data_IF_731341345189
#
_entry.id   IF_731341345189
#
_cell.length_a   1.000
_cell.length_b   1.000
_cell.length_c   1.000
_cell.angle_alpha   90.00
_cell.angle_beta   90.00
_cell.angle_gamma   90.00
#
_symmetry.space_group_name_H-M   'P 1'
#
loop_
_entity.id
_entity.type
_entity.pdbx_description
1 polymer ?
#
# COMPACT_ATOMS: atom_id res chain seq x y z
N UNK A 1 17.89 -32.70 -25.14
CA UNK A 1 18.19 -31.02 -25.26
C UNK A 1 18.24 -30.95 -23.87
N UNK A 2 19.78 -29.92 -23.55
CA UNK A 2 19.39 -29.11 -22.16
C UNK A 2 17.99 -28.34 -22.38
N UNK A 3 17.99 -27.69 -21.47
CA UNK A 3 16.86 -26.80 -21.00
C UNK A 3 18.02 -25.40 -21.14
N UNK A 4 17.29 -24.12 -21.33
CA UNK A 4 17.99 -23.42 -21.56
C UNK A 4 18.04 -22.60 -19.46
N UNK A 5 19.57 -21.98 -19.04
CA UNK A 5 19.56 -22.04 -17.90
C UNK A 5 18.28 -20.86 -17.11
N UNK A 6 17.72 -21.10 -15.93
CA UNK A 6 16.93 -20.66 -15.15
C UNK A 6 17.39 -19.24 -15.02
N UNK A 7 17.10 -18.10 -15.06
CA UNK A 7 17.13 -16.87 -14.18
C UNK A 7 16.60 -16.76 -12.56
N UNK A 8 17.56 -17.12 -11.61
CA UNK A 8 17.12 -17.30 -10.14
C UNK A 8 16.87 -16.51 -9.47
N UNK A 9 16.98 -14.64 -9.94
CA UNK A 9 17.00 -13.50 -9.17
C UNK A 9 15.46 -13.64 -8.91
N UNK A 10 15.24 -13.33 -7.45
CA UNK A 10 14.23 -12.64 -6.81
C UNK A 10 14.01 -10.93 -6.58
N UNK A 11 13.14 -10.54 -7.83
CA UNK A 11 13.64 -9.05 -8.00
C UNK A 11 12.20 -8.33 -6.58
N UNK A 12 13.00 -7.22 -5.75
CA UNK A 12 11.36 -6.91 -5.10
C UNK A 12 10.11 -6.12 -5.60
N UNK A 13 10.24 -5.43 -6.24
CA UNK A 13 9.06 -4.74 -7.35
C UNK A 13 8.53 -5.72 -7.85
N UNK A 14 8.96 -6.52 -8.68
CA UNK A 14 8.33 -7.63 -9.53
C UNK A 14 7.62 -8.48 -8.48
N UNK A 15 8.10 -9.00 -7.64
CA UNK A 15 7.05 -9.45 -6.09
C UNK A 15 6.18 -8.92 -5.58
N UNK A 16 6.47 -7.75 -5.29
CA UNK A 16 5.51 -6.66 -4.80
C UNK A 16 4.15 -6.74 -5.96
N UNK A 17 3.97 -6.50 -6.87
CA UNK A 17 3.53 -6.34 -7.96
C UNK A 17 2.56 -7.52 -7.94
N UNK A 18 3.52 -9.16 -7.89
CA UNK A 18 2.67 -10.09 -7.39
C UNK A 18 2.01 -10.45 -6.36
N UNK A 19 2.54 -9.67 -5.11
CA UNK A 19 2.18 -9.65 -3.93
C UNK A 19 0.39 -9.28 -3.96
N UNK A 20 0.50 -8.07 -4.90
CA UNK A 20 -0.92 -7.47 -4.52
C UNK A 20 -1.94 -7.90 -5.37
N UNK A 21 -1.59 -8.61 -6.59
CA UNK A 21 -2.44 -9.32 -7.18
C UNK A 21 -2.66 -10.48 -6.55
N UNK A 22 -1.95 -11.32 -6.00
CA UNK A 22 -2.27 -11.98 -5.17
C UNK A 22 -3.56 -11.76 -3.94
N UNK A 23 -3.30 -10.61 -3.06
CA UNK A 23 -3.97 -10.35 -2.30
C UNK A 23 -5.32 -10.26 -3.00
N UNK A 24 -5.49 -9.23 -3.94
CA UNK A 24 -6.85 -8.94 -4.39
C UNK A 24 -7.52 -10.11 -5.09
N UNK A 25 -6.70 -11.04 -5.69
CA UNK A 25 -7.35 -12.58 -6.09
C UNK A 25 -8.28 -13.27 -5.13
N UNK A 26 -7.39 -13.06 -4.11
CA UNK A 26 -7.60 -13.90 -2.28
C UNK A 26 -9.40 -13.74 -2.22
N UNK A 27 -9.67 -12.33 -2.26
CA UNK A 27 -10.92 -11.52 -2.14
C UNK A 27 -11.79 -12.08 -3.33
N UNK A 28 -11.55 -11.99 -4.46
CA UNK A 28 -12.27 -12.08 -5.21
C UNK A 28 -12.52 -13.34 -5.53
N UNK A 29 -11.78 -14.20 -5.56
CA UNK A 29 -11.98 -15.52 -5.90
C UNK A 29 -12.12 -16.61 -4.93
N UNK A 30 -12.42 -16.17 -3.78
CA UNK A 30 -12.63 -16.75 -1.89
C UNK A 30 -11.67 -17.78 -2.35
N UNK A 31 -10.17 -17.50 -2.08
CA UNK A 31 -9.39 -18.47 -1.91
C UNK A 31 -8.09 -17.71 -1.06
N UNK A 32 -8.31 -18.22 0.06
CA UNK A 32 -7.50 -17.66 1.18
C UNK A 32 -6.25 -17.82 1.33
N UNK A 33 -5.83 -18.90 0.76
CA UNK A 33 -4.60 -19.30 0.11
C UNK A 33 -3.82 -19.03 -0.97
N UNK A 34 -4.31 -17.82 -1.87
CA UNK A 34 -3.73 -16.75 -2.24
C UNK A 34 -2.79 -15.71 -1.28
N UNK A 35 -4.22 -15.51 -0.38
CA UNK A 35 -2.69 -14.22 0.79
C UNK A 35 -1.95 -14.87 1.52
N UNK A 36 -2.33 -16.15 1.87
CA UNK A 36 -1.38 -16.68 2.88
C UNK A 36 -0.44 -16.88 1.67
N UNK A 37 -0.10 -16.98 0.34
CA UNK A 37 0.96 -17.02 -0.50
C UNK A 37 1.94 -15.49 -0.29
N UNK A 38 0.83 -14.35 -0.73
CA UNK A 38 1.41 -13.27 -0.51
C UNK A 38 2.12 -13.08 0.59
N UNK A 39 1.62 -13.54 2.25
CA UNK A 39 2.16 -13.13 3.30
C UNK A 39 3.54 -13.79 3.39
N UNK A 40 3.43 -14.95 3.01
CA UNK A 40 4.85 -15.60 3.21
C UNK A 40 5.95 -15.08 2.04
N UNK A 41 5.20 -14.20 1.41
CA UNK A 41 6.22 -13.74 0.30
C UNK A 41 6.83 -12.28 1.28
N UNK A 42 5.68 -11.47 1.97
CA UNK A 42 6.28 -10.48 2.26
C UNK A 42 7.25 -10.41 3.65
N UNK A 43 6.91 -12.06 4.46
CA UNK A 43 7.71 -12.16 5.32
C UNK A 43 9.38 -12.57 4.70
N UNK A 44 9.24 -12.96 3.70
CA UNK A 44 10.62 -13.92 2.71
C UNK A 44 11.14 -12.18 2.53
N UNK A 45 11.04 -11.24 1.89
CA UNK A 45 11.51 -10.06 1.54
C UNK A 45 11.66 -9.28 2.80
N UNK A 46 11.02 -9.00 3.68
CA UNK A 46 10.83 -8.91 5.37
C UNK A 46 12.40 -8.88 6.19
N UNK A 47 12.51 -10.52 6.06
CA UNK A 47 13.57 -11.38 6.98
C UNK A 47 14.97 -11.60 6.05
N UNK A 48 14.83 -11.76 4.32
CA UNK A 48 15.90 -11.87 3.35
C UNK A 48 16.53 -11.09 2.89
N UNK A 49 15.45 -9.52 2.62
CA UNK A 49 15.42 -8.90 1.68
C UNK A 49 16.32 -8.14 2.49
N UNK A 50 15.77 -7.17 3.37
CA UNK A 50 15.37 -5.93 4.10
C UNK A 50 16.89 -6.21 4.97
N UNK A 51 18.32 -6.14 5.02
CA UNK A 51 19.88 -6.02 5.42
C UNK A 51 20.08 -4.71 6.20
N UNK A 52 20.75 -5.22 7.11
CA UNK A 52 20.77 -3.28 8.28
C UNK A 52 20.16 -2.29 7.62
N UNK A 53 18.96 -2.18 8.04
CA UNK A 53 18.01 -1.83 8.07
C UNK A 53 17.86 -1.04 6.55
N UNK A 54 17.88 -1.66 5.17
CA UNK A 54 17.91 -1.32 4.04
C UNK A 54 17.21 -2.44 2.94
N UNK A 55 16.79 -1.98 2.42
CA UNK A 55 15.94 -2.87 1.37
C UNK A 55 16.70 -3.03 0.26
N UNK A 56 16.95 -3.98 -0.71
CA UNK A 56 17.58 -4.59 -1.76
C UNK A 56 16.85 -5.46 -2.83
N UNK A 57 17.10 -4.58 -3.97
CA UNK A 57 16.33 -4.60 -5.35
C UNK A 57 16.24 -6.50 -5.44
N UNK A 58 17.44 -7.30 -5.21
CA UNK A 58 17.57 -8.40 -5.65
C UNK A 58 17.88 -9.08 -4.82
N UNK A 59 17.91 -10.38 -4.78
CA UNK A 59 17.88 -11.32 -3.95
C UNK A 59 18.26 -12.49 -4.89
N UNK A 60 19.61 -13.29 -5.33
CA UNK A 60 19.82 -14.53 -5.68
C UNK A 60 21.00 -15.13 -5.08
N UNK A 61 20.62 -17.00 -4.64
CA UNK A 61 21.65 -17.47 -4.27
C UNK A 61 21.92 -17.35 -2.93
N UNK A 62 20.88 -17.24 -1.54
CA UNK A 62 20.99 -16.71 -0.91
C UNK A 62 22.03 -14.96 -0.30
N UNK A 63 22.18 -14.47 -1.35
CA UNK A 63 22.47 -13.27 -1.33
C UNK A 63 21.55 -11.72 -2.20
N UNK A 64 21.69 -11.12 -1.12
CA UNK A 64 21.13 -9.80 -1.32
C UNK A 64 22.29 -9.05 -2.40
N UNK A 65 21.65 -8.09 -3.36
CA UNK A 65 22.61 -7.29 -4.67
C UNK A 65 21.50 -5.72 -4.51
N UNK A 66 22.23 -4.47 -5.09
CA UNK A 66 21.78 -3.62 -5.23
C UNK A 66 20.55 -3.17 -3.95
N UNK A 67 20.93 -1.51 -3.58
CA UNK A 67 20.45 -1.45 -2.32
C UNK A 67 18.48 -0.80 -3.48
N UNK A 68 17.86 -0.93 -2.81
CA UNK A 68 16.64 -0.70 -3.62
C UNK A 68 16.40 0.29 -3.77
N UNK A 69 15.69 0.49 -5.45
CA UNK A 69 15.31 1.74 -5.59
C UNK A 69 13.63 2.23 -5.24
N UNK A 70 12.84 3.30 -5.65
CA UNK A 70 11.58 4.24 -5.54
C UNK A 70 10.53 2.62 -6.27
N UNK A 71 10.54 2.16 -6.73
CA UNK A 71 9.46 1.41 -7.42
C UNK A 71 9.38 0.01 -6.36
N UNK A 72 11.00 -0.41 -5.65
CA UNK A 72 10.81 -1.44 -5.08
C UNK A 72 9.78 -1.12 -3.18
N UNK A 73 10.36 -0.32 -3.45
CA UNK A 73 9.73 0.75 -2.29
C UNK A 73 8.26 0.85 -1.98
N UNK A 74 7.81 1.26 -3.39
CA UNK A 74 6.75 2.22 -3.46
C UNK A 74 5.64 1.43 -4.02
N UNK A 75 6.13 0.00 -4.75
CA UNK A 75 5.02 -1.50 -4.85
C UNK A 75 5.10 -1.87 -3.42
N UNK A 76 6.54 -2.35 -3.13
CA UNK A 76 5.76 -3.23 -1.96
C UNK A 76 5.01 -2.79 -0.72
N UNK A 77 5.18 -1.24 -0.26
CA UNK A 77 4.35 -0.43 0.31
C UNK A 77 2.76 -0.60 0.04
N UNK A 78 2.53 -0.60 -1.48
CA UNK A 78 1.13 -0.35 -2.09
C UNK A 78 0.86 -2.22 -1.66
N UNK A 79 1.48 -3.20 -2.12
CA UNK A 79 1.28 -4.57 -1.92
C UNK A 79 1.10 -4.95 -0.24
N UNK A 80 1.75 -4.40 0.55
CA UNK A 80 1.31 -4.71 2.34
C UNK A 80 -0.25 -4.16 2.12
N UNK A 81 -0.13 -2.94 2.13
CA UNK A 81 -1.66 -2.31 2.12
C UNK A 81 -2.56 -2.79 1.82
N UNK A 82 -2.11 -3.35 0.40
CA UNK A 82 -3.56 -4.19 -0.17
C UNK A 82 -3.73 -5.30 0.45
N UNK A 83 -2.60 -6.12 0.88
CA UNK A 83 -2.65 -7.47 1.80
C UNK A 83 -3.42 -7.51 2.86
N UNK A 84 -2.74 -6.42 4.25
CA UNK A 84 -3.65 -5.80 5.00
C UNK A 84 -5.47 -6.27 4.79
N UNK A 85 -5.66 -5.51 4.16
CA UNK A 85 -7.18 -5.76 4.22
C UNK A 85 -7.50 -7.20 3.85
N UNK A 86 -7.06 -8.47 3.74
CA UNK A 86 -7.44 -9.79 3.33
C UNK A 86 -6.82 -10.47 4.37
N UNK A 87 -5.94 -9.77 4.99
CA UNK A 87 -4.97 -10.48 5.82
C UNK A 87 -4.48 -9.88 7.10
N UNK A 88 -4.79 -9.24 8.02
CA UNK A 88 -3.84 -8.24 9.08
C UNK A 88 -2.91 -8.99 9.58
N UNK A 89 -2.03 -8.25 9.81
CA UNK A 89 -0.43 -8.40 10.59
C UNK A 89 -0.18 -7.68 11.22
N UNK A 90 0.36 -7.23 12.50
CA UNK A 90 0.93 -6.28 13.00
C UNK A 90 2.26 -5.88 12.37
N UNK A 91 2.96 -6.91 12.05
CA UNK A 91 4.26 -6.79 11.42
C UNK A 91 4.71 -6.42 9.65
N UNK A 92 3.33 -6.69 9.34
CA UNK A 92 2.62 -6.45 7.97
C UNK A 92 2.67 -4.90 8.08
N UNK A 93 1.81 -4.32 9.08
CA UNK A 93 1.30 -2.58 9.19
C UNK A 93 2.78 -2.30 9.70
N UNK A 94 3.97 -2.57 10.65
CA UNK A 94 4.72 -2.23 10.62
C UNK A 94 5.92 -2.03 9.79
N UNK A 95 6.00 -2.64 8.99
CA UNK A 95 6.47 -2.74 7.68
C UNK A 95 6.06 -1.62 6.50
N UNK A 96 4.87 -1.86 6.38
CA UNK A 96 4.07 -0.48 5.87
C UNK A 96 4.69 0.93 5.98
N UNK A 97 4.73 1.32 7.35
CA UNK A 97 4.84 2.77 8.54
C UNK A 97 6.18 2.47 7.96
N UNK A 98 7.31 1.47 7.56
CA UNK A 98 8.80 2.08 7.61
C UNK A 98 9.12 1.97 6.24
N UNK A 99 8.21 1.61 5.23
CA UNK A 99 8.25 1.61 3.96
C UNK A 99 8.29 2.66 2.92
N UNK A 100 6.78 3.52 3.81
CA UNK A 100 6.85 5.00 4.18
C UNK A 100 7.58 6.39 4.09
N UNK A 101 8.20 5.90 5.84
CA UNK A 101 9.10 6.93 6.41
C UNK A 101 10.65 6.58 5.51
N UNK A 102 11.17 5.61 5.02
CA UNK A 102 12.26 5.42 3.73
C UNK A 102 11.90 6.52 2.83
N UNK A 103 10.52 5.88 2.02
CA UNK A 103 10.23 6.83 0.70
C UNK A 103 10.68 8.37 1.09
N UNK A 104 10.11 8.84 1.72
CA UNK A 104 9.63 10.16 2.60
C UNK A 104 11.50 10.64 2.62
N UNK A 105 12.35 10.13 3.75
CA UNK A 105 13.39 10.19 4.02
C UNK A 105 14.71 10.68 2.78
N UNK A 106 14.37 9.25 2.06
CA UNK A 106 15.56 9.10 1.13
C UNK A 106 15.32 9.57 -0.38
N UNK A 107 14.17 9.01 -0.51
CA UNK A 107 13.90 9.25 -2.25
C UNK A 107 12.85 11.07 -2.27
N UNK A 108 12.55 11.63 -1.30
CA UNK A 108 11.88 12.71 -1.47
C UNK A 108 12.04 13.80 -1.90
N UNK A 109 11.86 15.14 -3.03
CA UNK A 109 12.50 16.25 -3.68
C UNK A 109 11.58 17.09 -3.04
N UNK A 110 12.31 17.64 -1.66
CA UNK A 110 12.06 18.75 -0.56
C UNK A 110 11.39 19.91 -1.37
N UNK A 111 12.44 20.20 -2.48
CA UNK A 111 12.09 21.54 -2.93
C UNK A 111 11.07 21.87 -4.39
N UNK A 112 11.19 20.57 -5.14
CA UNK A 112 10.40 20.70 -6.52
C UNK A 112 9.18 19.25 -6.21
N UNK A 113 8.70 18.77 -5.05
CA UNK A 113 8.09 17.65 -4.99
C UNK A 113 8.24 16.56 -5.92
N UNK A 114 7.41 15.09 -5.57
CA UNK A 114 8.16 14.05 -6.24
C UNK A 114 9.28 12.88 -5.87
N UNK A 115 9.24 12.31 -5.88
CA UNK A 115 10.47 11.38 -5.16
C UNK A 115 11.59 10.93 -6.83
N UNK A 116 12.38 10.89 -6.50
CA UNK A 116 13.85 10.36 -7.01
C UNK A 116 13.63 9.03 -7.19
N UNK A 117 13.92 8.44 -8.25
CA UNK A 117 14.25 6.83 -8.23
C UNK A 117 15.32 6.22 -7.89
N UNK A 118 16.27 7.20 -7.57
CA UNK A 118 17.19 6.66 -6.93
C UNK A 118 17.54 7.34 -5.25
N UNK A 119 17.78 6.67 -3.97
CA UNK A 119 17.85 6.97 -2.61
C UNK A 119 19.12 7.71 -2.57
N UNK A 120 19.01 9.12 -1.76
CA UNK A 120 20.41 9.91 -1.69
C UNK A 120 21.04 9.14 -0.94
N UNK A 121 21.26 7.89 -0.51
CA UNK A 121 22.33 7.20 -0.07
C UNK A 121 22.90 5.71 -1.32
N UNK A 122 22.49 6.49 -2.23
CA UNK A 122 23.01 5.82 -3.34
C UNK A 122 24.44 6.42 -3.93
N UNK A 123 25.17 6.20 -5.00
CA UNK A 123 26.28 6.26 -5.87
C UNK A 123 25.61 8.02 -6.12
N UNK A 124 26.56 8.45 -6.41
CA UNK A 124 26.30 9.97 -6.39
C UNK A 124 26.27 9.99 -7.88
N UNK A 125 25.62 10.52 -8.73
CA UNK A 125 24.81 10.17 -9.93
C UNK A 125 25.03 11.69 -10.47
N UNK A 126 25.78 11.95 -11.82
CA UNK A 126 24.99 13.44 -12.66
C UNK A 126 24.26 14.02 -12.32
N UNK A 127 22.89 13.11 -12.38
CA UNK A 127 21.48 13.34 -12.46
C UNK A 127 20.93 12.59 -11.40
N UNK A 128 19.72 13.03 -11.25
CA UNK A 128 19.11 11.58 -10.50
C UNK A 128 17.53 11.77 -11.27
N UNK A 129 17.13 10.95 -11.88
CA UNK A 129 15.82 10.95 -12.61
C UNK A 129 14.74 10.61 -11.46
N UNK A 130 13.49 11.27 -11.94
CA UNK A 130 12.18 11.46 -11.46
C UNK A 130 11.20 11.26 -12.54
N UNK A 131 10.83 10.47 -12.56
CA UNK A 131 9.45 10.08 -13.72
C UNK A 131 7.91 9.94 -12.89
N UNK A 132 7.22 10.43 -13.48
CA UNK A 132 6.05 10.06 -13.35
C UNK A 132 4.98 9.56 -14.10
N UNK A 133 5.35 9.05 -15.60
CA UNK A 133 4.80 8.16 -16.88
C UNK A 133 4.82 7.26 -16.09
N UNK A 134 3.78 6.42 -16.67
CA UNK A 134 3.65 4.61 -16.79
C UNK A 134 4.31 4.14 -18.04
N UNK A 135 4.91 3.17 -17.93
CA UNK A 135 5.77 2.38 -19.47
C UNK A 135 5.11 0.80 -19.05
N UNK A 136 6.17 -0.03 -19.37
CA UNK A 136 5.76 -1.90 -18.78
C UNK A 136 5.31 -1.81 -17.32
N UNK A 137 5.58 -1.15 -16.48
CA UNK A 137 5.23 -1.03 -15.35
C UNK A 137 5.28 0.33 -14.92
N UNK A 138 3.94 0.37 -13.54
CA UNK A 138 3.23 1.46 -13.16
C UNK A 138 4.04 2.62 -12.70
N UNK A 139 4.43 4.19 -12.85
CA UNK A 139 5.32 5.09 -12.26
C UNK A 139 5.18 4.56 -10.39
N UNK A 140 6.63 4.50 -10.28
CA UNK A 140 6.95 4.48 -9.11
C UNK A 140 6.61 5.64 -8.05
N UNK A 141 6.41 7.32 -8.68
CA UNK A 141 5.93 8.38 -8.25
C UNK A 141 4.05 7.67 -8.04
N UNK A 142 3.78 7.66 -9.14
CA UNK A 142 2.24 7.42 -9.42
C UNK A 142 1.75 6.35 -8.22
N UNK A 143 2.40 5.02 -8.18
CA UNK A 143 1.65 3.96 -6.99
C UNK A 143 2.42 4.59 -5.29
N UNK A 144 3.34 5.37 -5.33
CA UNK A 144 3.85 6.23 -4.08
C UNK A 144 2.70 6.79 -3.84
N UNK A 145 2.04 8.07 -4.46
CA UNK A 145 0.99 8.74 -3.70
C UNK A 145 -0.29 7.86 -3.80
N UNK A 146 -0.32 7.09 -4.12
CA UNK A 146 -2.13 6.66 -4.16
C UNK A 146 -1.56 5.30 -2.86
N UNK A 147 -0.34 5.07 -2.24
CA UNK A 147 0.18 3.69 -1.70
C UNK A 147 0.19 5.23 0.06
N UNK A 148 0.84 6.11 -0.33
CA UNK A 148 1.13 7.13 0.47
C UNK A 148 -0.38 7.49 1.15
N UNK A 149 -1.11 8.03 0.20
CA UNK A 149 -2.49 8.32 0.62
C UNK A 149 -3.55 7.75 1.46
N UNK A 150 -3.54 6.40 0.79
CA UNK A 150 -3.93 5.16 1.62
C UNK A 150 -3.89 5.17 3.23
N UNK A 151 -2.14 4.89 2.90
CA UNK A 151 -1.65 4.80 4.62
C UNK A 151 -1.76 6.45 5.12
N UNK A 152 -1.88 7.04 5.03
CA UNK A 152 -2.02 8.58 5.18
C UNK A 152 -3.57 8.31 6.18
N UNK A 153 -4.57 8.16 5.33
CA UNK A 153 -5.96 8.13 5.65
C UNK A 153 -6.12 6.97 6.47
N UNK A 154 -5.58 6.00 6.91
CA UNK A 154 -5.59 4.79 7.45
C UNK A 154 -5.33 5.16 8.73
N UNK A 155 -4.54 5.61 8.67
CA UNK A 155 -3.73 6.08 10.14
C UNK A 155 -3.41 7.53 10.44
N UNK A 156 -5.02 8.45 9.78
CA UNK A 156 -4.70 9.69 10.19
C UNK A 156 -3.54 10.44 10.08
N UNK A 157 -2.87 10.41 9.56
CA UNK A 157 -1.21 10.71 9.36
C UNK A 157 -1.01 12.20 8.17
N UNK A 158 -0.78 13.20 8.76
CA UNK A 158 -0.89 13.81 7.80
C UNK A 158 0.12 14.12 7.16
N UNK A 159 1.40 13.58 7.15
CA UNK A 159 2.45 13.64 7.19
C UNK A 159 2.71 12.93 5.29
N UNK A 160 2.03 11.68 5.57
CA UNK A 160 1.78 10.94 4.13
C UNK A 160 0.91 11.38 3.04
N UNK A 161 -0.38 11.86 3.65
CA UNK A 161 -1.40 12.63 3.07
C UNK A 161 -0.98 14.04 2.02
N UNK A 162 0.22 14.96 2.63
CA UNK A 162 1.02 16.05 2.14
C UNK A 162 2.03 15.88 1.35
N UNK A 163 2.98 14.46 1.41
CA UNK A 163 3.50 13.76 0.66
C UNK A 163 2.81 13.59 -0.60
N UNK A 164 1.72 12.62 -0.51
CA UNK A 164 1.36 12.17 -1.51
C UNK A 164 0.65 13.29 -2.82
N UNK A 165 0.00 14.63 -1.85
CA UNK A 165 -0.50 15.71 -2.52
C UNK A 165 0.90 16.44 -3.34
N UNK A 166 2.41 16.25 -2.59
CA UNK A 166 3.74 16.81 -3.54
C UNK A 166 3.53 16.00 -4.12
N UNK A 167 3.38 14.78 -4.66
CA UNK A 167 3.76 14.21 -5.50
C UNK A 167 3.06 14.37 -6.37
N UNK A 168 1.49 14.41 -6.34
CA UNK A 168 0.78 14.64 -7.44
C UNK A 168 1.01 16.49 -8.26
N UNK A 169 1.11 16.86 -7.29
CA UNK A 169 1.13 18.41 -7.50
C UNK A 169 2.93 18.59 -8.95
N UNK A 170 3.53 18.30 -8.45
CA UNK A 170 4.81 17.86 -9.23
C UNK A 170 4.74 17.13 -10.57
N UNK A 171 3.67 16.17 -10.53
CA UNK A 171 3.16 15.51 -11.75
C UNK A 171 2.35 15.76 -12.77
N UNK A 172 1.99 17.19 -12.10
CA UNK A 172 0.71 17.56 -12.90
C UNK A 172 0.82 17.91 -14.12
N UNK A 173 1.75 18.55 -14.61
CA UNK A 173 1.90 18.88 -16.02
C UNK A 173 1.50 18.19 -16.66
N UNK A 174 3.07 16.87 -16.42
CA UNK A 174 2.75 16.01 -17.16
C UNK A 174 2.13 14.88 -17.43
N UNK A 175 1.09 14.84 -16.49
CA UNK A 175 -0.35 14.24 -16.75
C UNK A 175 -1.51 15.27 -17.57
N UNK A 176 -1.11 16.49 -17.65
CA UNK A 176 -1.88 17.59 -18.64
C UNK A 176 -1.75 17.30 -20.22
N UNK A 177 -0.33 16.93 -20.28
CA UNK A 177 0.20 16.80 -21.44
C UNK A 177 0.33 15.44 -22.41
N UNK A 178 0.19 14.21 -21.52
CA UNK A 178 0.23 13.04 -21.56
C UNK A 178 -0.59 12.15 -20.62
N UNK A 179 -1.97 12.40 -20.99
CA UNK A 179 -2.79 11.77 -19.53
C UNK A 179 -2.85 10.29 -19.46
N UNK A 180 -2.51 9.43 -21.24
CA UNK A 180 -2.58 8.09 -21.62
C UNK A 180 -1.53 7.86 -20.96
N UNK A 181 -0.13 8.22 -20.41
CA UNK A 181 1.54 7.63 -19.87
C UNK A 181 1.19 7.77 -18.38
N UNK A 182 -0.01 8.50 -17.76
CA UNK A 182 0.29 9.01 -16.50
C UNK A 182 -1.56 8.10 -15.58
N UNK A 183 -1.58 7.23 -16.30
CA UNK A 183 -2.67 6.27 -15.59
C UNK A 183 -2.96 6.01 -14.30
N UNK A 184 -1.81 5.74 -13.89
CA UNK A 184 -1.69 5.53 -11.70
C UNK A 184 -1.60 6.18 -11.71
N UNK A 185 -0.61 7.34 -11.68
CA UNK A 185 -0.81 9.16 -11.15
C UNK A 185 -1.66 9.68 -11.01
N UNK A 186 -2.97 8.75 -12.21
CA UNK A 186 -4.18 9.86 -12.42
C UNK A 186 -5.27 9.28 -11.73
N UNK A 187 -4.90 8.02 -11.32
CA UNK A 187 -6.00 7.11 -10.30
C UNK A 187 -5.70 7.64 -8.90
N UNK A 188 -4.62 7.64 -8.64
CA UNK A 188 -3.71 8.43 -7.74
C UNK A 188 -4.48 9.87 -7.15
N UNK A 189 -4.41 10.73 -8.11
CA UNK A 189 -4.96 12.15 -8.24
C UNK A 189 -7.16 11.91 -8.03
N UNK A 190 -7.26 10.89 -8.21
CA UNK A 190 -8.86 10.30 -8.16
C UNK A 190 -9.10 10.43 -7.14
N UNK A 191 -8.31 9.27 -6.51
CA UNK A 191 -8.65 9.12 -4.54
C UNK A 191 -8.17 10.27 -4.00
N UNK A 192 -7.22 10.61 -3.89
CA UNK A 192 -6.71 12.02 -3.43
C UNK A 192 -8.14 13.26 -3.33
N UNK A 193 -8.70 13.30 -4.51
CA UNK A 193 -9.52 14.26 -4.61
C UNK A 193 -10.73 13.67 -4.23
N UNK A 194 -11.50 12.07 -4.34
CA UNK A 194 -12.48 11.53 -3.80
C UNK A 194 -12.01 10.47 -2.99
N UNK A 195 -11.49 10.85 -1.31
CA UNK A 195 -11.15 10.01 -0.57
C UNK A 195 -11.87 8.78 -0.53
N UNK A 196 -11.08 7.31 -0.53
CA UNK A 196 -11.45 6.48 -0.20
C UNK A 196 -11.92 6.12 0.91
N UNK A 197 -13.18 5.28 1.41
CA UNK A 197 -14.06 4.91 2.14
C UNK A 197 -12.86 3.70 3.06
N UNK A 198 -12.45 4.34 4.08
CA UNK A 198 -12.14 3.59 5.23
C UNK A 198 -12.38 2.66 6.11
N UNK A 199 -12.79 1.51 6.24
CA UNK A 199 -13.62 0.51 6.88
C UNK A 199 -12.57 0.34 7.90
N UNK A 200 -12.54 0.10 9.66
CA UNK A 200 -12.05 -0.65 10.23
C UNK A 200 -12.76 -1.23 11.00
N UNK A 201 -12.94 -2.51 11.04
CA UNK A 201 -13.92 -3.47 11.97
C UNK A 201 -13.02 -4.42 13.04
N UNK A 202 -13.40 -4.29 13.88
CA UNK A 202 -13.27 -4.77 15.58
C UNK A 202 -14.26 -5.70 15.94
N UNK A 203 -13.51 -6.58 16.39
CA UNK A 203 -14.45 -7.62 17.03
C UNK A 203 -14.17 -9.11 16.76
N UNK A 204 -15.07 -10.23 17.56
CA UNK A 204 -14.91 -11.54 16.89
C UNK A 204 -15.37 -11.99 15.63
N UNK A 205 -16.44 -11.37 14.86
CA UNK A 205 -16.69 -11.47 13.68
C UNK A 205 -16.38 -10.50 12.52
N UNK A 206 -15.09 -9.60 13.06
CA UNK A 206 -14.93 -8.62 12.30
C UNK A 206 -14.51 -9.48 10.44
N UNK A 207 -13.82 -10.61 10.51
CA UNK A 207 -13.45 -11.05 9.14
C UNK A 207 -14.79 -11.39 8.10
N UNK A 208 -15.88 -11.98 8.72
CA UNK A 208 -16.85 -12.57 8.48
C UNK A 208 -17.34 -10.95 7.73
N UNK A 209 -17.89 -10.11 8.65
CA UNK A 209 -18.49 -8.37 8.12
C UNK A 209 -17.53 -8.30 6.97
N UNK A 210 -16.01 -8.08 7.13
CA UNK A 210 -15.29 -7.72 5.74
C UNK A 210 -15.32 -8.43 4.57
N UNK A 211 -15.76 -10.10 4.95
CA UNK A 211 -15.75 -10.89 3.59
C UNK A 211 -17.21 -10.64 3.16
N UNK A 212 -17.57 -9.83 3.57
CA UNK A 212 -19.58 -9.74 3.19
C UNK A 212 -19.70 -8.49 2.43
N UNK A 213 -18.69 -7.35 3.04
CA UNK A 213 -18.48 -6.19 2.34
C UNK A 213 -17.61 -6.19 1.05
N UNK A 214 -16.83 -6.81 1.10
CA UNK A 214 -15.76 -7.14 0.25
C UNK A 214 -16.56 -7.84 -1.09
N UNK A 215 -17.70 -8.65 -0.81
CA UNK A 215 -18.33 -9.04 -2.09
C UNK A 215 -19.31 -7.87 -2.81
N UNK A 216 -19.29 -6.85 -2.55
CA UNK A 216 -19.76 -6.10 -3.38
C UNK A 216 -18.39 -5.37 -3.97
N UNK A 217 -18.10 -5.72 -5.19
CA UNK A 217 -16.67 -4.29 -5.83
C UNK A 217 -16.89 -2.99 -5.80
N UNK A 218 -15.96 -1.86 -5.12
CA UNK A 218 -15.94 -0.92 -4.99
C UNK A 218 -14.26 -0.45 -4.68
N UNK A 219 -13.33 0.02 -5.58
CA UNK A 219 -12.44 -0.03 -5.74
C UNK A 219 -11.87 1.71 -4.99
N UNK A 220 -12.70 2.27 -4.39
CA UNK A 220 -12.50 3.24 -3.60
C UNK A 220 -13.07 2.98 -2.15
N UNK A 221 -12.89 1.71 -1.64
CA UNK A 221 -13.10 1.47 -0.34
C UNK A 221 -11.85 0.39 0.32
N UNK A 222 -11.41 0.72 0.99
CA UNK A 222 -10.30 -0.07 2.49
C UNK A 222 -11.17 -0.75 3.34
N UNK A 223 -10.95 -2.47 3.21
CA UNK A 223 -11.66 -2.53 4.30
C UNK A 223 -10.58 -3.45 5.19
N UNK A 224 -10.82 -3.41 6.46
CA UNK A 224 -9.47 -3.89 7.47
C UNK A 224 -10.26 -4.54 8.86
N UNK A 225 -10.50 -5.75 8.61
CA UNK A 225 -10.63 -6.60 10.11
C UNK A 225 -9.32 -6.69 10.95
N UNK A 226 -9.25 -4.93 12.41
CA UNK A 226 -8.51 -5.90 12.57
C UNK A 226 -8.61 -6.44 13.94
N UNK A 227 -7.85 -8.18 14.68
CA UNK A 227 -7.93 -8.42 15.60
C UNK A 227 -8.26 -7.71 17.09
N UNK A 228 -8.68 -8.09 17.94
CA UNK A 228 -8.92 -7.65 18.91
C UNK A 228 -7.96 -7.68 19.97
N UNK A 229 -6.79 -8.09 19.57
CA UNK A 229 -5.38 -8.26 20.35
C UNK A 229 -4.40 -7.70 19.47
N UNK A 230 -4.80 -6.94 18.32
CA UNK A 230 -3.50 -6.45 17.69
C UNK A 230 -3.20 -5.33 18.19
N UNK A 231 -1.48 -5.20 18.43
CA UNK A 231 -0.88 -4.38 18.45
C UNK A 231 -0.74 -2.95 17.75
N UNK A 232 -1.70 -2.26 17.89
CA UNK A 232 -2.07 -0.73 17.22
C UNK A 232 -1.11 0.40 17.36
N UNK A 233 -0.49 1.00 16.01
CA UNK A 233 -0.62 2.50 16.48
C UNK A 233 -0.79 3.37 17.03
N UNK A 234 -0.41 4.55 17.62
CA UNK A 234 -1.31 5.45 19.20
C UNK A 234 -1.97 5.92 17.49
N UNK A 235 -2.09 6.13 16.72
CA UNK A 235 -3.02 7.18 15.60
C UNK A 235 -4.35 5.79 15.55
N UNK A 236 -4.37 4.52 15.58
CA UNK A 236 -5.24 3.52 15.42
C UNK A 236 -6.05 3.66 16.67
N UNK A 237 -5.37 4.18 18.13
CA UNK A 237 -5.94 3.89 19.30
C UNK A 237 -7.65 3.88 19.40
N UNK A 238 -8.05 5.23 18.73
CA UNK A 238 -9.55 5.34 18.80
C UNK A 238 -10.50 4.51 18.09
N UNK A 239 -9.88 3.13 17.51
CA UNK A 239 -10.96 2.08 17.05
C UNK A 239 -11.03 0.95 18.19
N UNK A 240 -11.53 1.37 18.71
CA UNK A 240 -11.27 0.55 20.07
C UNK A 240 -12.62 -0.65 19.50
N UNK A 241 -11.89 -2.11 20.62
CA UNK A 241 -12.50 -3.51 20.29
C UNK A 241 -13.70 -3.16 21.32
N UNK A 242 -14.59 -3.79 20.83
CA UNK A 242 -16.01 -4.02 22.20
C UNK A 242 -16.10 -5.59 22.28
N UNK A 243 -17.03 -5.91 23.16
CA UNK A 243 -17.54 -7.13 23.31
C UNK A 243 -18.44 -7.27 21.90
N UNK A 244 -19.30 -6.76 21.57
CA UNK A 244 -19.72 -6.83 20.16
C UNK A 244 -18.78 -6.17 18.93
N UNK A 245 -19.43 -6.92 17.62
CA UNK A 245 -18.36 -6.63 16.32
C UNK A 245 -18.78 -4.93 16.23
N UNK A 246 -17.45 -4.02 15.57
CA UNK A 246 -18.13 -2.74 15.57
C UNK A 246 -16.94 -2.27 14.55
N UNK A 247 -17.87 -1.55 13.23
CA UNK A 247 -17.21 -0.88 11.81
C UNK A 247 -16.89 0.79 12.47
N UNK A 248 -15.86 1.16 12.12
CA UNK A 248 -15.49 2.67 12.30
C UNK A 248 -15.01 2.64 10.74
N UNK A 249 -16.11 3.28 10.30
CA UNK A 249 -16.44 3.97 8.54
C UNK A 249 -16.00 5.38 8.41
N UNK A 250 -14.42 5.58 7.92
CA UNK A 250 -13.82 7.20 7.76
C UNK A 250 -13.99 7.63 6.18
N UNK A 251 -14.19 8.73 5.94
CA UNK A 251 -13.69 9.31 4.39
C UNK A 251 -13.19 10.41 4.28
N UNK A 252 -11.84 10.63 4.40
CA UNK A 252 -11.16 11.36 4.64
C UNK A 252 -10.77 11.89 5.69
N UNK A 253 -11.06 12.97 6.77
CA UNK A 253 -10.85 13.52 7.99
C UNK A 253 -11.91 13.29 8.80
N UNK A 254 -13.37 12.69 8.39
CA UNK A 254 -14.51 12.67 8.53
C UNK A 254 -14.78 10.95 9.00
N UNK A 255 -14.85 10.53 10.53
CA UNK A 255 -15.22 9.13 10.47
C UNK A 255 -16.81 9.38 11.11
N UNK A 256 -17.49 8.27 11.10
CA UNK A 256 -19.07 7.97 11.88
C UNK A 256 -18.92 7.67 12.63
N UNK A 257 -20.43 7.98 13.63
CA UNK A 257 -20.03 6.88 14.64
C UNK A 257 -20.34 5.33 14.51
N UNK A 258 -19.64 4.82 15.58
CA UNK A 258 -19.57 3.40 15.58
C UNK A 258 -20.90 2.83 14.99
N UNK A 259 -20.55 2.03 13.94
CA UNK A 259 -21.71 0.58 13.26
C UNK A 259 -21.81 -0.30 14.17
N UNK A 260 -22.77 -0.63 14.22
CA UNK A 260 -23.19 -2.21 15.38
C UNK A 260 -23.77 -3.66 14.40
N UNK A 261 -24.04 -2.86 12.92
CA UNK A 261 -24.34 -3.94 12.17
C UNK A 261 -24.23 -3.72 10.63
N UNK A 262 -24.26 -5.17 10.03
CA UNK A 262 -23.99 -5.15 8.64
C UNK A 262 -24.63 -4.33 7.87
N UNK A 263 -26.05 -4.35 8.12
CA UNK A 263 -27.29 -3.86 7.43
C UNK A 263 -27.41 -1.92 7.74
N UNK A 264 -26.18 -1.35 9.37
CA UNK A 264 -25.94 -0.13 9.38
C UNK A 264 -24.41 -0.07 8.74
N UNK A 265 -24.15 -0.77 8.32
CA UNK A 265 -22.89 -0.63 6.90
C UNK A 265 -23.34 -0.31 5.98
N UNK A 266 -24.38 -1.10 5.26
CA UNK A 266 -24.88 -1.40 3.82
C UNK A 266 -25.75 -0.30 3.55
N UNK A 267 -26.31 1.10 4.73
CA UNK A 267 -26.84 2.15 4.64
C UNK A 267 -26.16 3.19 4.75
N UNK A 268 -24.87 3.02 5.62
CA UNK A 268 -23.82 3.61 5.57
C UNK A 268 -23.35 4.20 4.00
N UNK A 269 -23.11 3.27 3.69
CA UNK A 269 -22.13 2.91 2.55
C UNK A 269 -23.44 3.63 1.16
N UNK A 270 -24.07 3.17 1.29
CA UNK A 270 -25.27 3.56 0.04
C UNK A 270 -26.21 4.91 0.08
N UNK A 271 -25.83 5.49 1.16
CA UNK A 271 -25.98 6.98 1.43
C UNK A 271 -25.62 7.96 1.17
N UNK A 272 -24.37 7.30 1.34
CA UNK A 272 -22.95 8.74 0.07
C UNK A 272 -22.76 8.43 -0.76
#
# INVERSE_FOLDING_TARGET
RELPGRDKKILTSWNALIIRGLAIASGALDRPELAAAAANTVDFIRQQMIVNHQLHACHINGQVSFNAYLDDYAFLLDAVLELLQYRWDDEHLKLAIWLANELLERFEDAENGGLFYTANTHEKLLYRPKSFSDDSMPSGNGVAALALNRLGQLLAEPQYLHAAERILRAGWASMQEFPHGHATLITALDEYLNPAEVIVIRGDEAEDWRHSIQQVYSPSRLCFAIPTNASLPESLHAKVAHEQTVAYICRGPQCSEPVHSLQEIAKTIAGN
#
